data_IF_365991136231
#
_entry.id   IF_365991136231
#
_cell.length_a   1.000
_cell.length_b   1.000
_cell.length_c   1.000
_cell.angle_alpha   90.00
_cell.angle_beta   90.00
_cell.angle_gamma   90.00
#
_symmetry.space_group_name_H-M   'P 1'
#
loop_
_entity.id
_entity.type
_entity.pdbx_description
1 polymer ?
#
# COMPACT_ATOMS: atom_id res chain seq x y z
N UNK A 1 19.90 19.99 -64.19
CA UNK A 1 19.73 18.39 -63.03
C UNK A 1 18.88 18.73 -62.10
N UNK A 2 17.91 17.67 -62.62
CA UNK A 2 16.49 17.83 -61.81
C UNK A 2 16.67 17.00 -60.82
N UNK A 3 15.88 17.76 -59.52
CA UNK A 3 15.43 16.61 -58.45
C UNK A 3 13.95 15.95 -59.06
N UNK A 4 14.20 14.71 -59.34
CA UNK A 4 13.58 13.82 -59.16
C UNK A 4 12.54 13.24 -57.87
N UNK A 5 11.57 14.16 -57.54
CA UNK A 5 10.60 14.54 -56.56
C UNK A 5 9.83 12.92 -56.86
N UNK A 6 10.94 12.27 -56.20
CA UNK A 6 10.28 10.34 -55.99
C UNK A 6 8.89 10.41 -55.12
N UNK A 7 7.91 10.33 -55.32
CA UNK A 7 6.64 10.04 -54.63
C UNK A 7 6.26 8.78 -54.19
N UNK A 8 5.49 8.99 -52.59
CA UNK A 8 5.19 7.55 -52.46
C UNK A 8 4.82 6.52 -53.04
N UNK A 9 4.53 6.29 -54.14
CA UNK A 9 3.19 5.52 -54.95
C UNK A 9 4.57 5.19 -55.64
N UNK A 10 5.30 5.71 -56.56
CA UNK A 10 6.41 5.64 -56.97
C UNK A 10 7.23 4.34 -56.19
N UNK A 11 7.69 4.66 -54.67
CA UNK A 11 8.33 3.78 -53.88
C UNK A 11 7.64 2.39 -53.73
N UNK A 12 6.19 2.92 -53.44
CA UNK A 12 5.71 1.46 -52.97
C UNK A 12 5.09 0.25 -54.29
N UNK A 13 4.84 1.54 -55.29
CA UNK A 13 5.14 0.58 -56.46
C UNK A 13 6.22 -0.61 -56.76
N UNK A 14 7.54 0.24 -56.64
CA UNK A 14 8.91 -0.39 -56.75
C UNK A 14 8.76 -1.08 -55.79
N UNK A 15 8.55 -1.07 -54.37
CA UNK A 15 8.86 -2.25 -53.44
C UNK A 15 7.95 -3.55 -53.75
N UNK A 16 6.30 -3.10 -53.88
CA UNK A 16 5.42 -3.99 -54.37
C UNK A 16 5.81 -5.30 -55.95
N UNK A 17 6.52 -4.15 -56.47
CA UNK A 17 7.05 -5.22 -57.80
C UNK A 17 7.81 -6.56 -57.35
N UNK A 18 8.62 -6.05 -56.49
CA UNK A 18 10.26 -6.85 -56.10
C UNK A 18 9.77 -7.66 -55.02
N UNK A 19 8.77 -7.69 -53.94
CA UNK A 19 8.30 -8.39 -52.96
C UNK A 19 8.01 -9.81 -53.14
N UNK A 20 7.29 -9.73 -54.58
CA UNK A 20 6.81 -11.39 -55.28
C UNK A 20 8.29 -12.43 -55.64
N UNK A 21 9.11 -11.94 -55.53
CA UNK A 21 10.46 -12.37 -56.41
C UNK A 21 11.25 -13.75 -55.09
N UNK A 22 10.55 -13.61 -53.88
CA UNK A 22 11.15 -14.61 -53.09
C UNK A 22 11.01 -15.71 -53.25
N UNK A 23 9.72 -16.17 -53.82
CA UNK A 23 8.75 -17.15 -53.82
C UNK A 23 9.16 -18.34 -54.66
N UNK A 24 9.99 -17.96 -55.62
CA UNK A 24 9.65 -19.12 -57.30
C UNK A 24 11.21 -19.43 -57.23
N UNK A 25 11.71 -20.84 -57.18
CA UNK A 25 12.34 -21.59 -57.49
C UNK A 25 13.80 -21.62 -57.77
N UNK A 26 14.13 -22.35 -56.90
CA UNK A 26 15.75 -22.63 -56.73
C UNK A 26 16.14 -23.23 -58.67
N UNK A 27 17.51 -22.84 -59.05
CA UNK A 27 17.81 -23.64 -60.49
C UNK A 27 17.85 -22.61 -61.54
N UNK A 28 18.24 -21.67 -61.42
CA UNK A 28 19.44 -20.92 -62.67
C UNK A 28 19.85 -19.44 -62.46
N UNK A 29 21.23 -19.08 -62.15
CA UNK A 29 21.86 -18.13 -62.18
C UNK A 29 22.23 -17.35 -60.95
N UNK A 30 23.43 -18.14 -60.46
CA UNK A 30 23.93 -17.33 -59.13
C UNK A 30 24.92 -15.71 -59.88
N UNK A 31 24.71 -15.07 -60.56
CA UNK A 31 25.16 -13.59 -61.27
C UNK A 31 23.70 -13.01 -61.51
N UNK A 32 22.02 -13.70 -62.45
CA UNK A 32 21.20 -12.47 -61.77
C UNK A 32 20.76 -12.72 -60.71
N UNK A 33 20.69 -13.66 -60.08
CA UNK A 33 20.51 -13.98 -58.35
C UNK A 33 21.06 -12.87 -57.89
N UNK A 34 22.40 -12.08 -57.98
CA UNK A 34 22.91 -11.32 -57.39
C UNK A 34 23.11 -9.74 -57.68
N UNK A 35 22.63 -9.73 -59.10
CA UNK A 35 22.42 -8.14 -59.65
C UNK A 35 21.28 -8.12 -59.37
N UNK A 36 19.72 -8.96 -59.24
CA UNK A 36 18.49 -8.70 -58.66
C UNK A 36 18.70 -8.76 -56.91
N UNK A 37 19.14 -9.50 -56.15
CA UNK A 37 19.19 -8.67 -54.75
C UNK A 37 20.28 -7.12 -54.83
N UNK A 38 21.21 -7.13 -55.51
CA UNK A 38 21.88 -5.56 -55.51
C UNK A 38 21.04 -4.26 -55.44
N UNK A 39 20.28 -4.70 -56.98
CA UNK A 39 19.37 -4.36 -57.15
C UNK A 39 17.67 -3.95 -56.55
N UNK A 40 17.84 -4.81 -55.70
CA UNK A 40 16.29 -5.29 -54.14
C UNK A 40 16.71 -4.29 -53.30
N UNK A 41 18.00 -4.66 -53.00
CA UNK A 41 18.93 -3.44 -51.90
C UNK A 41 19.07 -2.06 -51.99
N UNK A 42 19.46 -1.40 -52.99
CA UNK A 42 19.84 -0.31 -53.70
C UNK A 42 18.18 0.62 -53.78
N UNK A 43 17.33 -0.20 -54.10
CA UNK A 43 16.00 0.15 -54.04
C UNK A 43 15.13 0.34 -52.47
N UNK A 44 15.58 -0.46 -51.74
CA UNK A 44 14.98 -0.74 -49.88
C UNK A 44 15.80 0.35 -49.38
N UNK A 45 17.16 0.79 -49.81
CA UNK A 45 17.91 2.01 -49.66
C UNK A 45 17.35 2.94 -49.97
N UNK A 46 16.67 3.00 -50.72
CA UNK A 46 16.26 4.41 -51.65
C UNK A 46 15.14 4.63 -51.04
N UNK A 47 14.41 3.46 -50.69
CA UNK A 47 13.37 3.60 -49.64
C UNK A 47 13.34 3.75 -48.36
N UNK A 48 14.51 3.54 -47.95
CA UNK A 48 14.51 3.83 -46.21
C UNK A 48 15.15 5.31 -46.59
N UNK A 49 15.95 6.01 -47.21
CA UNK A 49 16.47 7.13 -47.43
C UNK A 49 15.70 7.96 -47.60
N UNK A 50 14.25 7.98 -48.59
CA UNK A 50 12.90 8.67 -48.53
C UNK A 50 12.56 9.24 -47.21
N UNK A 51 12.33 7.42 -46.71
CA UNK A 51 11.36 7.66 -45.25
C UNK A 51 11.86 8.47 -44.29
N UNK A 52 13.35 8.59 -44.28
CA UNK A 52 14.38 9.24 -43.65
C UNK A 52 14.14 10.93 -43.56
N UNK A 53 13.79 11.32 -45.31
CA UNK A 53 13.38 12.58 -44.79
C UNK A 53 12.01 12.96 -44.93
N UNK A 54 10.92 11.87 -44.93
CA UNK A 54 9.47 12.22 -44.51
C UNK A 54 9.17 12.64 -43.10
N UNK A 55 7.85 13.36 -42.93
CA UNK A 55 7.74 13.67 -41.84
C UNK A 55 6.53 13.14 -41.59
N UNK A 56 7.07 11.74 -40.93
CA UNK A 56 5.91 10.67 -41.06
C UNK A 56 4.43 11.20 -40.00
N UNK A 57 4.47 12.29 -39.13
CA UNK A 57 3.22 12.63 -38.74
C UNK A 57 1.94 13.14 -39.72
N UNK A 58 2.78 13.56 -40.61
CA UNK A 58 1.60 14.49 -41.88
C UNK A 58 1.30 13.63 -42.76
N UNK A 59 2.08 12.15 -42.76
CA UNK A 59 1.89 11.00 -43.50
C UNK A 59 0.58 10.48 -43.13
N UNK A 60 -0.15 9.30 -44.49
CA UNK A 60 -0.98 8.35 -43.94
C UNK A 60 -0.70 7.15 -43.62
N UNK A 61 -1.64 6.09 -42.92
CA UNK A 61 -0.94 4.92 -42.46
C UNK A 61 -0.18 4.21 -43.46
N UNK A 62 -0.39 4.31 -44.91
CA UNK A 62 0.64 3.80 -45.69
C UNK A 62 2.19 3.79 -45.48
N UNK A 63 2.36 4.67 -45.01
CA UNK A 63 3.93 5.07 -44.91
C UNK A 63 4.19 3.89 -43.18
N UNK A 64 3.24 3.76 -42.33
CA UNK A 64 3.67 3.03 -41.78
C UNK A 64 3.40 1.42 -42.00
N UNK A 65 2.97 1.56 -42.99
CA UNK A 65 2.64 -0.11 -43.60
C UNK A 65 4.10 -0.03 -44.33
N UNK A 66 4.46 0.50 -45.39
CA UNK A 66 5.92 0.66 -46.27
C UNK A 66 6.72 0.46 -45.15
N UNK A 67 6.94 0.88 -43.86
CA UNK A 67 8.24 1.24 -42.96
C UNK A 67 8.35 -0.77 -42.24
N UNK A 68 7.19 -1.03 -41.92
CA UNK A 68 6.88 -2.70 -41.46
C UNK A 68 7.13 -3.35 -42.88
N UNK A 69 6.76 -3.41 -43.97
CA UNK A 69 6.98 -3.96 -45.29
C UNK A 69 8.48 -3.59 -45.48
N UNK A 70 8.80 -3.13 -45.43
CA UNK A 70 10.61 -2.85 -45.50
C UNK A 70 11.51 -3.45 -44.44
N UNK A 71 10.72 -3.68 -43.76
CA UNK A 71 11.67 -4.10 -42.09
C UNK A 71 11.65 -6.09 -42.11
N UNK A 72 10.14 -6.41 -42.50
CA UNK A 72 9.69 -8.10 -42.46
C UNK A 72 10.37 -8.26 -43.71
N UNK A 73 10.79 -7.67 -44.99
CA UNK A 73 11.91 -8.03 -46.42
C UNK A 73 13.16 -9.08 -46.34
N UNK A 74 13.52 -8.97 -44.91
CA UNK A 74 14.28 -9.91 -43.85
C UNK A 74 15.62 -10.45 -44.35
N UNK A 75 16.32 -9.62 -45.15
CA UNK A 75 17.78 -10.04 -45.67
C UNK A 75 18.45 -8.97 -45.70
N UNK A 76 17.99 -7.73 -44.98
CA UNK A 76 18.20 -6.27 -45.01
C UNK A 76 19.62 -5.82 -43.78
N UNK A 77 20.33 -5.22 -44.29
CA UNK A 77 21.45 -4.66 -44.30
C UNK A 77 21.40 -3.56 -42.93
N UNK A 78 22.62 -3.53 -42.28
CA UNK A 78 22.57 -2.29 -41.36
C UNK A 78 22.57 -0.82 -41.46
N UNK A 79 22.49 -0.14 -42.74
CA UNK A 79 22.67 0.67 -43.51
C UNK A 79 20.91 0.64 -43.59
N UNK A 80 20.21 -0.01 -44.25
CA UNK A 80 18.67 0.20 -44.14
C UNK A 80 18.10 0.56 -42.90
N UNK A 81 18.23 -0.24 -42.34
CA UNK A 81 17.73 -0.14 -40.37
C UNK A 81 17.95 1.22 -39.80
N UNK A 82 19.37 1.99 -39.97
CA UNK A 82 20.11 2.84 -39.34
C UNK A 82 19.23 4.22 -40.19
N UNK A 83 18.84 4.08 -41.36
CA UNK A 83 18.21 5.30 -42.39
C UNK A 83 17.17 5.38 -41.58
N UNK A 84 15.99 3.66 -41.39
CA UNK A 84 14.84 4.05 -40.92
C UNK A 84 14.86 4.60 -39.54
N UNK A 85 15.41 4.13 -38.46
CA UNK A 85 15.52 4.95 -37.17
C UNK A 85 16.16 6.12 -37.47
N UNK A 86 16.57 6.72 -37.92
CA UNK A 86 16.94 8.48 -38.69
C UNK A 86 15.77 9.41 -39.05
N UNK A 87 14.85 8.41 -39.67
CA UNK A 87 13.45 9.16 -39.85
C UNK A 87 12.74 8.82 -39.00
N UNK A 88 12.80 7.92 -38.02
CA UNK A 88 11.58 8.15 -36.52
C UNK A 88 12.13 9.03 -35.78
N UNK A 89 13.39 9.00 -35.89
CA UNK A 89 13.89 10.23 -34.80
C UNK A 89 13.83 11.40 -35.51
N UNK A 90 14.27 11.89 -36.73
CA UNK A 90 13.78 13.53 -37.02
C UNK A 90 12.25 13.02 -37.06
N UNK A 91 11.47 12.47 -37.19
CA UNK A 91 9.79 12.48 -37.16
C UNK A 91 9.39 12.85 -35.95
N UNK A 92 9.89 11.91 -34.74
CA UNK A 92 9.94 12.33 -33.46
C UNK A 92 10.32 13.49 -33.08
N UNK A 93 11.16 13.90 -33.32
CA UNK A 93 12.26 15.57 -33.61
C UNK A 93 10.88 17.21 -33.64
N UNK A 94 10.44 16.41 -34.78
CA UNK A 94 9.52 17.40 -35.55
C UNK A 94 7.99 17.45 -34.88
N UNK A 95 7.47 16.65 -34.20
CA UNK A 95 6.18 16.58 -33.56
C UNK A 95 6.18 17.74 -32.44
N UNK A 96 4.93 18.71 -32.86
CA UNK A 96 4.78 19.97 -31.87
C UNK A 96 3.14 19.51 -31.53
N UNK A 97 2.87 18.51 -31.57
CA UNK A 97 1.42 17.58 -30.81
C UNK A 97 1.83 16.59 -30.28
N UNK A 98 0.53 16.23 -29.44
CA UNK A 98 0.67 14.76 -28.64
C UNK A 98 -0.14 14.02 -29.81
N UNK A 99 -1.14 14.27 -30.55
CA UNK A 99 -1.55 13.58 -31.84
C UNK A 99 -0.37 13.15 -32.73
N UNK A 100 0.32 14.18 -33.19
CA UNK A 100 1.67 14.31 -33.88
C UNK A 100 2.60 12.64 -33.34
N UNK A 101 2.83 12.98 -32.00
CA UNK A 101 3.60 12.29 -31.41
C UNK A 101 3.18 11.04 -31.11
N UNK A 102 2.00 10.67 -30.84
CA UNK A 102 1.06 9.70 -30.92
C UNK A 102 1.22 8.33 -32.15
N UNK A 103 0.98 9.33 -33.22
CA UNK A 103 0.97 8.28 -34.55
C UNK A 103 2.43 7.89 -34.82
N UNK A 104 3.73 8.55 -34.60
CA UNK A 104 5.02 8.08 -34.99
C UNK A 104 5.33 7.27 -33.97
N UNK A 105 4.94 7.38 -32.74
CA UNK A 105 5.15 6.64 -31.40
C UNK A 105 4.84 4.84 -31.56
N UNK A 106 3.08 4.73 -32.64
CA UNK A 106 2.98 3.55 -32.73
C UNK A 106 3.21 3.31 -34.22
N UNK A 107 3.94 4.11 -35.04
CA UNK A 107 4.65 3.27 -35.98
C UNK A 107 6.20 2.90 -35.42
N UNK A 108 6.96 3.59 -34.07
CA UNK A 108 8.28 3.09 -34.08
C UNK A 108 7.91 1.89 -33.52
N UNK A 109 6.97 1.47 -32.89
CA UNK A 109 6.70 0.25 -31.65
C UNK A 109 6.58 -0.68 -32.90
N UNK A 110 6.35 -0.36 -33.62
CA UNK A 110 5.53 -1.34 -34.49
C UNK A 110 7.20 -2.04 -35.39
N UNK A 111 8.07 -1.54 -35.15
CA UNK A 111 9.64 -2.36 -35.64
C UNK A 111 9.98 -2.73 -34.46
N UNK A 112 10.23 -4.20 -35.13
CA UNK A 112 10.77 -5.04 -33.92
C UNK A 112 12.12 -4.88 -33.31
N UNK A 113 13.09 -4.63 -34.11
CA UNK A 113 14.45 -3.86 -33.77
C UNK A 113 15.42 -3.46 -34.53
N UNK A 114 15.62 -2.45 -34.35
CA UNK A 114 16.70 -1.29 -34.07
C UNK A 114 17.79 -1.46 -34.02
N UNK A 115 18.94 -1.11 -34.44
CA UNK A 115 20.44 -1.11 -34.22
C UNK A 115 20.81 -0.19 -32.97
N UNK A 116 21.58 -0.48 -32.43
CA UNK A 116 22.83 0.35 -31.40
C UNK A 116 23.24 1.28 -32.24
N UNK A 117 23.65 2.54 -31.68
CA UNK A 117 23.11 3.17 -30.65
C UNK A 117 22.03 3.92 -31.10
N UNK A 118 21.18 3.86 -32.05
CA UNK A 118 19.80 4.16 -32.88
C UNK A 118 18.34 4.05 -31.82
N UNK A 119 18.66 3.06 -31.33
CA UNK A 119 17.21 2.39 -30.75
C UNK A 119 17.22 3.06 -29.35
N UNK A 120 18.57 3.14 -28.63
CA UNK A 120 18.70 4.23 -27.47
C UNK A 120 18.14 5.37 -27.72
N UNK A 121 19.01 6.46 -28.52
CA UNK A 121 18.43 7.52 -29.19
C UNK A 121 17.14 7.70 -29.90
N UNK A 122 16.35 7.12 -30.27
CA UNK A 122 14.94 7.24 -30.53
C UNK A 122 14.02 6.98 -29.16
N UNK A 123 14.59 5.84 -28.20
CA UNK A 123 13.83 5.23 -27.11
C UNK A 123 13.72 6.85 -26.31
N UNK A 124 15.14 7.51 -25.85
CA UNK A 124 15.19 8.86 -24.95
C UNK A 124 14.51 9.97 -26.06
N UNK A 125 14.51 10.33 -27.25
CA UNK A 125 13.99 10.87 -28.07
C UNK A 125 12.23 10.95 -27.60
N UNK A 126 11.74 9.74 -27.86
CA UNK A 126 10.54 9.51 -27.97
C UNK A 126 10.20 10.14 -26.11
N UNK A 127 10.41 9.03 -25.30
CA UNK A 127 10.60 9.25 -23.62
C UNK A 127 10.38 11.09 -23.26
N UNK A 128 11.33 11.74 -23.93
CA UNK A 128 11.42 12.77 -23.87
C UNK A 128 10.67 13.81 -24.43
N UNK A 129 9.67 13.37 -25.14
CA UNK A 129 8.57 14.23 -25.56
C UNK A 129 7.52 13.83 -24.96
N UNK A 130 7.24 12.58 -24.68
CA UNK A 130 5.96 11.88 -24.40
C UNK A 130 5.62 12.41 -22.80
N UNK A 131 6.92 12.27 -21.73
CA UNK A 131 7.04 12.29 -20.42
C UNK A 131 6.17 13.77 -20.01
N UNK A 132 6.35 15.35 -20.47
CA UNK A 132 5.87 16.13 -20.30
C UNK A 132 4.27 16.42 -20.82
N UNK A 133 3.77 15.52 -21.83
CA UNK A 133 2.55 15.41 -21.75
C UNK A 133 1.41 14.53 -20.73
N UNK A 134 1.99 14.00 -19.77
CA UNK A 134 1.72 13.60 -18.83
C UNK A 134 1.12 15.04 -17.67
N UNK A 135 1.58 16.09 -18.05
CA UNK A 135 0.86 17.89 -17.40
C UNK A 135 0.03 17.77 -17.60
N UNK A 136 -0.60 17.20 -19.01
CA UNK A 136 -1.97 18.01 -19.21
C UNK A 136 -2.79 16.64 -19.20
N UNK A 137 -3.77 16.64 -18.21
CA UNK A 137 -4.71 16.05 -17.98
C UNK A 137 -5.62 15.14 -18.84
N UNK A 138 -5.38 16.02 -20.12
CA UNK A 138 -6.52 15.47 -21.26
C UNK A 138 -6.11 14.35 -21.90
N UNK A 139 -4.30 14.36 -21.80
CA UNK A 139 -3.90 13.05 -22.16
C UNK A 139 -3.27 12.22 -21.89
N UNK A 140 -3.58 11.73 -20.40
CA UNK A 140 -2.77 11.88 -19.31
C UNK A 140 -2.74 9.65 -19.35
N UNK A 141 -3.89 9.29 -19.39
CA UNK A 141 -4.28 7.71 -19.86
C UNK A 141 -3.42 7.46 -21.27
N UNK A 142 -3.43 8.42 -22.32
CA UNK A 142 -3.09 7.82 -23.87
C UNK A 142 -1.26 7.77 -23.34
N UNK A 143 -0.85 8.84 -22.63
CA UNK A 143 0.21 9.23 -22.64
C UNK A 143 0.86 7.72 -21.93
N UNK A 144 0.14 7.40 -20.83
CA UNK A 144 0.48 5.94 -19.93
C UNK A 144 0.90 4.86 -20.66
N UNK A 145 -0.56 4.63 -21.74
CA UNK A 145 -0.21 3.73 -22.64
C UNK A 145 0.72 3.38 -23.55
N UNK A 146 1.29 4.96 -24.02
CA UNK A 146 1.92 4.79 -25.49
C UNK A 146 3.30 4.95 -24.31
N UNK A 147 3.65 5.48 -23.51
CA UNK A 147 4.91 4.99 -22.81
C UNK A 147 4.93 3.46 -21.99
N UNK A 148 3.84 2.77 -21.74
CA UNK A 148 3.73 1.44 -21.99
C UNK A 148 4.41 0.41 -22.94
N UNK A 149 3.93 0.97 -24.05
CA UNK A 149 4.37 0.18 -25.50
C UNK A 149 5.47 0.37 -25.75
N UNK A 150 6.19 1.44 -25.38
CA UNK A 150 7.42 1.48 -25.46
C UNK A 150 8.83 1.08 -24.77
N UNK A 151 8.04 0.46 -23.15
CA UNK A 151 8.73 0.08 -22.27
C UNK A 151 8.63 -1.47 -22.24
N UNK A 152 7.81 -1.95 -23.35
CA UNK A 152 7.80 -3.52 -23.51
C UNK A 152 9.49 -3.83 -24.39
N UNK A 153 9.33 -3.37 -25.04
CA UNK A 153 10.60 -2.84 -25.72
C UNK A 153 11.63 -2.54 -26.10
N UNK A 154 12.11 -1.47 -24.80
CA UNK A 154 13.35 -0.55 -24.33
C UNK A 154 13.94 -1.32 -23.77
N UNK A 155 15.17 -0.69 -24.25
CA UNK A 155 16.30 -0.87 -23.67
C UNK A 155 16.62 -0.49 -21.79
N UNK A 156 17.46 -1.10 -21.48
CA UNK A 156 17.71 -0.73 -19.97
C UNK A 156 18.29 0.57 -19.94
N UNK A 157 19.07 1.05 -20.46
CA UNK A 157 19.73 2.58 -20.93
C UNK A 157 18.26 3.51 -21.00
N UNK A 158 17.24 2.92 -21.91
CA UNK A 158 16.01 3.57 -21.95
C UNK A 158 14.97 3.63 -20.81
N UNK A 159 15.05 2.70 -19.95
CA UNK A 159 14.39 2.33 -18.74
C UNK A 159 15.25 3.39 -17.97
N UNK A 160 16.45 3.52 -17.70
CA UNK A 160 17.12 4.42 -16.96
C UNK A 160 17.02 6.08 -17.30
N UNK A 161 17.07 5.57 -18.09
CA UNK A 161 16.27 7.24 -18.61
C UNK A 161 15.53 7.70 -18.20
N UNK A 162 14.18 6.68 -18.72
CA UNK A 162 12.77 7.34 -17.97
C UNK A 162 12.48 7.35 -16.75
N UNK A 163 13.53 6.67 -15.84
CA UNK A 163 13.18 6.90 -14.42
C UNK A 163 13.68 8.08 -14.25
N UNK A 164 14.92 8.94 -14.48
CA UNK A 164 15.47 9.96 -14.12
C UNK A 164 14.32 11.06 -14.51
N UNK A 165 13.73 10.65 -15.90
CA UNK A 165 12.91 11.83 -16.54
C UNK A 165 11.28 12.09 -15.09
N UNK A 166 11.40 10.49 -14.64
CA UNK A 166 10.05 10.52 -13.38
C UNK A 166 10.01 11.40 -12.21
N UNK A 167 11.26 10.91 -11.76
CA UNK A 167 11.91 11.32 -10.73
C UNK A 167 11.98 13.10 -10.59
N UNK A 168 12.84 13.72 -11.97
CA UNK A 168 12.44 14.85 -11.81
C UNK A 168 11.42 15.59 -11.85
N UNK A 169 10.31 14.68 -12.48
CA UNK A 169 8.93 14.93 -12.74
C UNK A 169 7.90 14.92 -11.42
N UNK A 170 8.00 13.85 -10.21
CA UNK A 170 7.61 13.70 -8.85
C UNK A 170 8.12 14.63 -8.17
N UNK A 171 9.37 15.34 -8.52
CA UNK A 171 9.59 16.25 -7.46
C UNK A 171 9.04 17.76 -7.73
N UNK A 172 8.46 18.03 -8.96
CA UNK A 172 8.09 19.38 -9.70
C UNK A 172 6.75 19.84 -8.29
N UNK A 173 7.15 21.06 -7.70
CA UNK A 173 5.81 21.40 -6.61
C UNK A 173 4.35 21.47 -7.06
N UNK A 174 4.06 21.40 -8.77
CA UNK A 174 2.86 22.34 -9.37
C UNK A 174 2.50 20.91 -10.06
N UNK A 175 3.09 19.44 -9.65
CA UNK A 175 2.50 18.14 -10.23
C UNK A 175 1.06 18.17 -9.52
N UNK A 176 0.36 18.08 -10.60
CA UNK A 176 -1.62 17.64 -10.30
C UNK A 176 -1.43 16.46 -9.56
N UNK A 177 -2.58 16.09 -9.00
CA UNK A 177 -2.74 14.31 -8.65
C UNK A 177 -2.71 13.49 -9.44
N UNK A 178 -3.86 14.30 -10.67
CA UNK A 178 -4.06 13.12 -11.80
C UNK A 178 -2.32 12.70 -12.55
N UNK A 179 -1.65 13.98 -12.74
CA UNK A 179 -0.57 13.18 -12.93
C UNK A 179 0.65 13.04 -12.27
N UNK A 180 0.61 12.39 -11.23
CA UNK A 180 0.87 11.75 -10.25
C UNK A 180 0.14 10.33 -10.45
N UNK A 181 -0.49 10.02 -10.38
CA UNK A 181 -1.94 8.68 -10.09
C UNK A 181 -1.06 8.12 -11.78
N UNK A 182 -1.01 8.71 -12.54
CA UNK A 182 -0.42 8.19 -13.92
C UNK A 182 1.13 7.71 -13.82
N UNK A 183 1.94 8.29 -12.35
CA UNK A 183 3.61 7.80 -12.34
C UNK A 183 3.63 7.09 -11.72
N UNK A 184 2.49 6.89 -11.02
CA UNK A 184 2.47 5.36 -10.06
C UNK A 184 1.56 4.24 -10.04
N UNK A 185 0.49 4.60 -11.57
CA UNK A 185 0.43 3.66 -12.41
C UNK A 185 1.74 3.26 -12.96
N UNK A 186 2.09 3.83 -14.05
CA UNK A 186 4.03 2.97 -14.43
C UNK A 186 4.94 2.34 -13.26
N UNK A 187 5.01 3.02 -12.27
CA UNK A 187 5.70 2.18 -11.23
C UNK A 187 5.44 1.05 -11.51
N UNK A 188 3.58 1.25 -10.76
CA UNK A 188 3.45 -0.55 -10.68
C UNK A 188 3.52 -1.52 -11.78
N UNK A 189 3.38 -0.79 -12.80
CA UNK A 189 3.53 -2.06 -14.14
C UNK A 189 5.07 -2.06 -14.68
N UNK A 190 5.78 -1.03 -14.17
CA UNK A 190 7.09 -1.52 -14.88
C UNK A 190 8.30 -1.98 -13.29
N UNK A 191 8.41 -2.79 -13.20
CA UNK A 191 9.53 -3.15 -12.41
C UNK A 191 10.70 -2.96 -12.03
N UNK A 192 11.50 -2.46 -13.22
CA UNK A 192 12.75 -1.54 -13.36
C UNK A 192 12.47 -0.10 -12.58
N UNK A 193 11.13 -0.09 -12.54
CA UNK A 193 10.77 1.61 -11.67
C UNK A 193 10.44 1.53 -10.39
N UNK A 194 10.24 -0.24 -9.54
CA UNK A 194 9.73 -0.22 -8.16
C UNK A 194 10.97 -0.17 -7.53
N UNK A 195 12.18 -0.48 -8.04
CA UNK A 195 13.32 -0.14 -6.94
C UNK A 195 13.64 1.57 -6.67
N UNK A 196 13.71 2.16 -7.72
CA UNK A 196 14.00 3.80 -7.40
C UNK A 196 13.37 4.56 -7.25
N UNK A 197 11.61 4.61 -7.44
CA UNK A 197 10.32 6.09 -7.21
C UNK A 197 9.80 5.44 -6.19
N UNK A 198 10.00 4.63 -5.61
CA UNK A 198 8.39 3.96 -4.33
C UNK A 198 8.65 5.17 -3.15
N UNK A 199 10.28 5.43 -2.88
CA UNK A 199 10.27 6.72 -2.09
C UNK A 199 9.95 7.70 -1.95
N UNK A 200 10.35 8.33 -3.30
CA UNK A 200 9.97 9.57 -4.10
C UNK A 200 8.34 9.91 -4.46
N UNK A 201 7.53 8.78 -4.67
CA UNK A 201 6.48 8.48 -4.96
C UNK A 201 5.07 8.78 -3.19
N UNK A 202 5.99 7.96 -2.09
CA UNK A 202 5.76 7.71 -1.37
C UNK A 202 5.99 9.22 -0.46
N UNK A 203 6.49 9.88 -0.71
CA UNK A 203 6.99 11.75 -0.43
C UNK A 203 6.01 12.54 -1.07
N UNK A 204 5.93 12.54 -2.42
CA UNK A 204 4.96 12.70 -2.95
C UNK A 204 3.34 13.24 -2.79
N UNK A 205 3.06 11.83 -2.57
CA UNK A 205 1.91 11.42 -1.94
C UNK A 205 1.46 12.01 -0.81
N UNK A 206 2.58 11.83 0.21
CA UNK A 206 1.89 12.55 1.45
C UNK A 206 2.16 14.38 1.33
N UNK A 207 2.73 14.73 0.47
CA UNK A 207 2.51 16.29 0.18
C UNK A 207 1.22 16.76 -0.60
N UNK A 208 0.46 15.70 -0.82
CA UNK A 208 -0.89 16.22 -1.51
C UNK A 208 -1.54 15.68 0.08
N UNK A 209 -1.75 15.10 0.43
CA UNK A 209 -1.86 14.31 2.08
C UNK A 209 -1.94 15.70 2.45
N UNK A 210 -0.79 16.40 3.25
CA UNK A 210 -1.05 17.32 4.11
C UNK A 210 -1.00 18.49 3.50
N UNK A 211 -1.73 18.75 2.08
CA UNK A 211 -2.14 19.87 1.30
C UNK A 211 -3.62 19.92 1.69
N UNK A 212 -4.34 18.60 2.23
CA UNK A 212 -5.76 18.88 1.82
C UNK A 212 -5.98 19.01 3.28
N UNK A 213 -7.62 19.93 3.40
CA UNK A 213 -7.99 20.58 3.89
C UNK A 213 -8.67 19.15 4.56
N UNK A 214 -9.10 18.06 4.41
CA UNK A 214 -9.86 17.39 4.91
C UNK A 214 -8.65 15.59 5.12
N UNK A 215 -8.44 15.71 6.19
CA UNK A 215 -7.96 14.03 7.02
C UNK A 215 -8.44 13.12 5.79
N UNK A 216 -9.67 12.92 6.21
CA UNK A 216 -10.49 11.61 5.38
C UNK A 216 -10.45 11.35 4.08
N UNK A 217 -10.84 12.48 3.45
CA UNK A 217 -10.18 12.33 2.13
C UNK A 217 -8.80 12.57 1.54
N UNK A 218 -7.76 13.07 2.43
CA UNK A 218 -6.52 12.95 1.92
C UNK A 218 -6.53 10.53 2.62
N UNK A 219 -7.31 10.35 3.64
CA UNK A 219 -6.81 8.67 3.66
C UNK A 219 -7.80 8.15 2.76
N UNK A 220 -8.59 8.50 1.95
CA UNK A 220 -8.53 7.97 1.05
C UNK A 220 -7.86 7.78 -0.18
N UNK A 221 -6.84 8.49 -1.02
CA UNK A 221 -5.85 8.65 -1.57
C UNK A 221 -4.61 7.29 -1.25
N UNK A 222 -4.61 7.53 0.19
CA UNK A 222 -3.43 6.44 1.16
C UNK A 222 -4.09 5.13 0.67
N UNK A 223 -5.47 4.85 0.75
CA UNK A 223 -6.02 3.88 1.53
C UNK A 223 -6.35 3.00 -0.34
N UNK A 224 -6.47 3.96 -1.26
CA UNK A 224 -6.15 3.10 -2.70
C UNK A 224 -5.15 3.24 -3.27
N UNK A 225 -4.15 4.06 -2.84
CA UNK A 225 -2.62 3.44 -3.55
C UNK A 225 -2.51 2.19 -2.51
N UNK A 226 -2.88 2.09 -1.16
CA UNK A 226 -1.81 0.54 -0.64
C UNK A 226 -2.37 -0.54 -0.88
N UNK A 227 -3.59 -0.31 -2.15
CA UNK A 227 -4.12 -1.69 -2.25
C UNK A 227 -2.72 -2.53 -3.39
N UNK A 228 -1.99 -1.61 -4.09
CA UNK A 228 -1.25 -1.92 -5.41
C UNK A 228 0.01 -2.84 -4.13
N UNK A 229 0.32 -4.04 -5.10
CA UNK A 229 1.49 -4.95 -4.37
C UNK A 229 3.04 -4.20 -4.06
N UNK A 230 3.40 -3.24 -4.08
CA UNK A 230 4.84 -2.54 -4.22
C UNK A 230 5.04 -2.18 -2.82
N UNK A 231 5.59 -2.93 -2.12
CA UNK A 231 5.95 -3.13 -0.84
C UNK A 231 7.02 -2.02 -0.63
N UNK A 232 8.32 -1.61 -1.43
CA UNK A 232 8.82 -0.72 -0.84
C UNK A 232 8.16 0.79 -1.04
N UNK A 233 7.57 1.06 -1.77
CA UNK A 233 5.83 1.92 -1.12
C UNK A 233 5.52 1.95 -0.39
N UNK A 234 4.66 1.10 0.20
CA UNK A 234 3.82 0.78 1.01
C UNK A 234 5.15 0.79 2.42
N UNK A 235 5.80 0.01 2.47
CA UNK A 235 6.83 0.67 3.49
C UNK A 235 7.48 1.77 3.86
N UNK A 236 7.72 3.16 2.50
CA UNK A 236 8.16 4.46 3.22
C UNK A 236 6.61 4.96 2.84
N UNK A 237 5.64 4.41 2.61
CA UNK A 237 4.56 5.54 2.87
C UNK A 237 4.26 5.55 4.56
N UNK A 238 4.34 4.23 5.02
CA UNK A 238 3.64 4.11 6.50
C UNK A 238 4.80 4.76 7.23
N UNK A 239 6.39 4.95 7.07
CA UNK A 239 7.33 5.39 8.08
C UNK A 239 6.82 6.88 8.03
N UNK A 240 6.05 7.60 6.88
CA UNK A 240 5.99 8.82 6.58
C UNK A 240 4.70 9.01 7.30
N UNK A 241 3.60 8.51 7.31
CA UNK A 241 2.11 8.34 7.56
C UNK A 241 2.43 8.32 9.24
N UNK A 242 3.15 7.48 9.88
CA UNK A 242 4.25 7.55 11.02
C UNK A 242 4.02 9.10 11.76
N UNK A 243 4.85 9.94 11.05
CA UNK A 243 5.18 11.03 11.06
C UNK A 243 4.15 12.18 11.46
N UNK A 244 3.34 12.09 10.34
CA UNK A 244 1.97 13.36 9.87
C UNK A 244 1.01 13.02 10.34
N UNK A 245 0.39 11.12 10.75
CA UNK A 245 -0.99 11.18 11.21
C UNK A 245 -0.87 11.25 12.85
N UNK A 246 -1.67 12.39 13.30
CA UNK A 246 -1.93 12.54 14.43
C UNK A 246 -3.01 11.57 14.74
N UNK A 247 -3.23 10.44 15.39
CA UNK A 247 -4.15 9.43 15.45
C UNK A 247 -5.14 10.59 16.40
N UNK A 248 -4.56 11.39 17.15
CA UNK A 248 -5.93 12.75 17.94
C UNK A 248 -6.80 13.07 16.61
N UNK A 249 -6.29 13.48 15.28
CA UNK A 249 -7.48 13.88 14.72
C UNK A 249 -8.29 13.12 13.71
N UNK A 250 -8.31 11.62 13.88
CA UNK A 250 -9.07 10.94 13.18
C UNK A 250 -10.97 10.54 13.30
N UNK A 251 -11.60 10.89 12.85
CA UNK A 251 -12.85 10.53 12.80
C UNK A 251 -13.38 9.18 12.58
N UNK A 252 -14.39 8.50 13.25
CA UNK A 252 -15.14 7.11 12.40
C UNK A 252 -15.45 7.51 11.10
N UNK A 253 -15.44 6.80 9.75
CA UNK A 253 -15.51 6.35 8.92
C UNK A 253 -14.92 4.69 8.43
N UNK A 254 -16.54 3.87 7.97
CA UNK A 254 -15.98 2.39 7.78
C UNK A 254 -14.52 2.40 6.79
N UNK A 255 -14.32 2.83 5.91
CA UNK A 255 -13.03 2.72 5.52
C UNK A 255 -11.48 2.95 5.92
N UNK A 256 -11.94 4.28 7.01
CA UNK A 256 -10.69 4.38 7.68
C UNK A 256 -10.55 2.85 9.02
N UNK A 257 -11.59 2.53 9.36
CA UNK A 257 -11.64 0.85 10.13
C UNK A 257 -10.60 0.16 9.31
N UNK A 258 -11.45 -0.08 8.77
CA UNK A 258 -10.53 -1.03 7.66
C UNK A 258 -9.06 -0.82 7.59
N UNK A 259 -8.65 0.80 6.71
CA UNK A 259 -7.17 0.65 6.56
C UNK A 259 -6.79 0.55 8.35
N UNK A 260 -7.14 1.31 9.01
CA UNK A 260 -6.31 1.17 10.22
C UNK A 260 -5.80 -0.49 11.06
N UNK A 261 -6.88 -1.48 10.32
CA UNK A 261 -6.68 -2.92 10.71
C UNK A 261 -5.98 -3.59 9.62
N UNK A 262 -6.11 -2.85 8.10
CA UNK A 262 -4.93 -3.28 7.31
C UNK A 262 -3.33 -2.87 8.15
N UNK A 263 -3.19 -1.98 8.59
CA UNK A 263 -2.20 -0.97 8.88
C UNK A 263 -1.49 -1.98 10.07
N UNK A 264 -2.30 -2.56 10.91
CA UNK A 264 -2.17 -3.43 11.91
C UNK A 264 -1.23 -4.20 11.35
N UNK A 265 -2.25 -4.98 10.83
CA UNK A 265 -1.43 -5.93 9.73
C UNK A 265 0.05 -6.40 9.47
N UNK A 266 -0.21 -5.26 8.65
CA UNK A 266 0.87 -5.34 7.70
C UNK A 266 2.06 -4.32 8.50
N UNK A 267 2.03 -3.67 9.59
CA UNK A 267 3.12 -3.21 10.36
C UNK A 267 3.96 -4.25 11.01
N UNK A 268 4.25 -5.76 11.04
CA UNK A 268 4.54 -6.53 11.20
C UNK A 268 5.58 -7.32 10.21
N UNK A 269 5.12 -6.95 9.01
CA UNK A 269 6.00 -7.36 7.77
C UNK A 269 7.03 -6.74 7.23
N UNK A 270 6.98 -5.18 7.76
CA UNK A 270 7.59 -4.40 7.35
C UNK A 270 8.71 -4.48 7.43
N UNK A 271 10.22 -4.66 6.80
CA UNK A 271 11.64 -4.94 7.40
C UNK A 271 12.23 -3.65 8.51
N UNK A 272 12.60 -4.53 9.12
CA UNK A 272 13.49 -2.94 9.93
C UNK A 272 14.28 -2.91 9.43
N UNK A 273 14.79 -2.79 8.34
CA UNK A 273 15.57 -1.36 7.41
C UNK A 273 14.59 -0.46 7.39
N UNK A 274 12.77 0.09 7.35
CA UNK A 274 12.23 1.11 7.55
C UNK A 274 11.79 1.32 8.26
N UNK A 275 11.79 0.25 9.89
CA UNK A 275 11.66 0.39 10.91
C UNK A 275 11.68 0.19 12.12
N UNK A 276 12.14 0.83 13.06
CA UNK A 276 12.90 0.34 14.16
C UNK A 276 12.03 -0.53 15.16
N UNK A 277 10.95 0.43 15.40
CA UNK A 277 10.10 0.09 16.95
C UNK A 277 9.13 -0.26 15.98
N UNK A 278 8.49 -1.50 15.44
CA UNK A 278 7.72 -2.53 15.44
C UNK A 278 6.39 -2.28 16.15
N UNK A 279 6.52 -2.43 17.37
CA UNK A 279 6.05 -2.55 18.67
C UNK A 279 5.36 -1.14 18.86
N UNK A 280 6.15 0.17 18.58
CA UNK A 280 5.15 1.06 19.23
C UNK A 280 4.61 2.04 17.57
N UNK A 281 4.64 1.66 16.61
CA UNK A 281 4.31 1.95 15.44
C UNK A 281 3.08 0.76 15.59
N UNK A 282 2.97 -0.06 15.77
CA UNK A 282 1.55 -0.74 15.80
C UNK A 282 0.78 -0.42 16.92
N UNK A 283 0.99 -0.28 17.81
CA UNK A 283 0.02 0.62 19.08
C UNK A 283 -0.30 1.73 18.87
N UNK A 284 0.42 2.53 17.96
CA UNK A 284 0.11 4.12 17.40
C UNK A 284 -1.40 3.66 16.70
N UNK A 285 -1.27 2.54 15.88
CA UNK A 285 -2.62 2.19 14.90
C UNK A 285 -3.60 1.29 15.55
N UNK A 286 -3.49 1.08 16.38
CA UNK A 286 -4.11 0.20 18.05
C UNK A 286 -4.94 1.49 18.13
N UNK A 287 -4.36 1.73 18.91
CA UNK A 287 -5.01 3.46 19.78
C UNK A 287 -5.93 4.60 18.95
N UNK A 288 -5.62 4.40 17.52
CA UNK A 288 -6.50 5.21 16.34
C UNK A 288 -7.67 3.98 16.39
N UNK A 289 -7.45 2.96 16.14
CA UNK A 289 -9.03 2.50 15.49
C UNK A 289 -9.44 1.84 16.68
N UNK A 290 -8.78 1.85 17.85
CA UNK A 290 -9.66 1.98 19.61
C UNK A 290 -10.44 3.19 19.11
N UNK A 291 -9.71 4.17 19.09
CA UNK A 291 -10.48 5.56 19.57
C UNK A 291 -11.93 5.93 18.21
N UNK A 292 -11.44 5.66 17.36
CA UNK A 292 -12.34 6.05 16.65
C UNK A 292 -13.82 4.82 16.02
N UNK A 293 -13.69 3.70 17.19
CA UNK A 293 -14.51 2.70 17.32
C UNK A 293 -15.98 3.23 17.59
N UNK A 294 -17.03 3.12 16.85
CA UNK A 294 -18.29 3.84 17.26
C UNK A 294 -19.12 2.93 16.96
N UNK A 295 -19.11 1.73 16.24
CA UNK A 295 -20.57 0.83 16.09
C UNK A 295 -20.48 -0.59 16.71
N UNK A 296 -21.32 -0.93 17.58
CA UNK A 296 -21.55 -2.39 18.33
C UNK A 296 -20.73 -3.59 17.21
N UNK A 297 -21.23 -3.39 15.83
CA UNK A 297 -19.97 -4.48 15.13
C UNK A 297 -19.02 -4.13 14.86
N UNK A 298 -18.12 -3.06 15.35
CA UNK A 298 -16.88 -2.90 15.27
C UNK A 298 -16.56 -4.02 16.45
N UNK A 299 -16.84 -3.04 17.65
CA UNK A 299 -16.68 -4.26 19.08
C UNK A 299 -16.63 -5.61 18.77
N UNK A 300 -17.68 -5.76 18.14
CA UNK A 300 -18.08 -7.73 18.28
C UNK A 300 -16.60 -8.14 17.30
N UNK A 301 -16.70 -7.16 16.05
CA UNK A 301 -15.22 -7.96 15.03
C UNK A 301 -13.85 -7.83 15.60
N UNK A 302 -13.62 -6.74 16.67
CA UNK A 302 -12.68 -6.61 17.42
C UNK A 302 -12.39 -8.13 18.40
N UNK A 303 -13.77 -8.43 19.16
CA UNK A 303 -14.10 -9.18 19.87
C UNK A 303 -13.92 -10.71 19.13
N UNK A 304 -14.19 -10.68 17.43
CA UNK A 304 -13.94 -12.18 17.25
C UNK A 304 -12.45 -12.31 16.72
N UNK A 305 -11.56 -11.12 16.42
CA UNK A 305 -10.12 -11.37 16.39
C UNK A 305 -9.20 -11.84 17.51
N UNK A 306 -9.65 -11.46 18.50
CA UNK A 306 -9.06 -12.02 19.97
C UNK A 306 -9.15 -13.43 19.99
N UNK A 307 -10.14 -14.25 20.25
CA UNK A 307 -10.93 -15.41 20.39
C UNK A 307 -10.55 -16.48 19.65
N UNK A 308 -10.68 -16.54 18.11
CA UNK A 308 -11.11 -17.73 17.57
C UNK A 308 -11.08 -18.15 16.15
N UNK A 309 -11.20 -16.76 15.33
CA UNK A 309 -11.29 -17.60 14.24
C UNK A 309 -10.46 -16.77 12.70
N UNK A 310 -9.53 -15.53 13.32
CA UNK A 310 -8.60 -14.99 12.66
C UNK A 310 -7.05 -15.24 12.77
N UNK A 311 -6.67 -16.33 12.44
CA UNK A 311 -5.30 -17.07 13.14
C UNK A 311 -4.30 -16.67 12.31
N UNK A 312 -5.00 -15.00 11.40
CA UNK A 312 -3.65 -14.46 10.81
C UNK A 312 -3.50 -12.97 11.95
N UNK A 313 -4.74 -12.37 11.69
CA UNK A 313 -4.69 -11.10 12.54
C UNK A 313 -4.18 -11.26 14.13
N UNK A 314 -4.41 -12.12 14.59
CA UNK A 314 -3.87 -12.12 15.98
C UNK A 314 -2.71 -12.61 16.15
N UNK A 315 -1.94 -13.75 15.33
CA UNK A 315 -0.97 -13.48 15.25
C UNK A 315 -0.22 -12.92 14.97
N UNK A 316 -0.62 -11.60 13.95
CA UNK A 316 0.09 -10.44 13.72
C UNK A 316 0.11 -9.03 14.98
N UNK A 317 -0.62 -9.34 16.01
CA UNK A 317 -0.73 -8.21 16.83
C UNK A 317 0.57 -8.76 17.48
N UNK A 318 1.59 -7.68 18.00
CA UNK A 318 2.58 -7.36 19.33
C UNK A 318 1.65 -7.23 20.39
N UNK A 319 2.61 -7.98 21.63
CA UNK A 319 1.83 -8.14 22.94
C UNK A 319 1.26 -7.11 23.42
N UNK A 320 1.82 -5.55 23.30
CA UNK A 320 1.47 -4.49 23.92
C UNK A 320 0.03 -3.93 22.75
N UNK A 321 -0.25 -4.46 21.77
CA UNK A 321 -1.24 -3.62 20.94
C UNK A 321 -2.48 -5.00 21.14
N UNK A 322 -2.13 -6.26 21.30
CA UNK A 322 -3.08 -7.08 22.19
C UNK A 322 -3.82 -6.66 23.57
N UNK A 323 -2.93 -6.45 24.33
CA UNK A 323 -3.12 -6.10 25.57
C UNK A 323 -4.20 -4.79 25.57
N UNK A 324 -3.64 -3.66 24.94
CA UNK A 324 -4.72 -2.36 24.97
C UNK A 324 -5.75 -2.98 24.31
N UNK A 325 -6.07 -3.69 23.01
CA UNK A 325 -7.45 -4.57 22.73
C UNK A 325 -7.70 -5.02 23.77
N UNK A 326 -7.65 -5.75 24.56
CA UNK A 326 -8.09 -6.84 25.94
C UNK A 326 -8.29 -5.60 26.88
N UNK A 327 -7.85 -4.82 27.34
CA UNK A 327 -8.19 -4.09 27.99
C UNK A 327 -9.00 -3.04 27.90
N UNK A 328 -9.09 -2.02 27.24
CA UNK A 328 -9.99 -1.45 26.21
C UNK A 328 -11.85 -2.27 26.30
N UNK A 329 -11.81 -3.70 25.98
CA UNK A 329 -13.22 -4.07 25.29
C UNK A 329 -13.51 -4.49 27.19
N UNK A 330 -12.94 -4.26 27.81
CA UNK A 330 -13.09 -4.61 29.34
C UNK A 330 -13.18 -3.30 29.93
N UNK A 331 -12.48 -2.61 30.56
CA UNK A 331 -12.56 -1.66 31.37
C UNK A 331 -12.94 -0.53 30.89
N UNK A 332 -13.23 -0.15 29.14
CA UNK A 332 -14.02 1.14 28.92
C UNK A 332 -15.61 1.01 28.99
N UNK A 333 -16.21 -0.45 29.39
CA UNK A 333 -17.82 -0.73 29.81
C UNK A 333 -17.80 -0.14 30.98
N UNK A 334 -16.50 -1.02 31.76
CA UNK A 334 -16.52 -1.06 33.17
C UNK A 334 -16.65 0.54 34.09
N UNK A 335 -15.92 1.80 33.43
CA UNK A 335 -15.82 2.76 34.15
C UNK A 335 -16.93 3.93 33.85
N UNK A 336 -17.45 3.34 32.80
CA UNK A 336 -18.94 4.14 32.86
C UNK A 336 -19.92 3.64 34.20
N UNK A 337 -19.77 2.64 34.77
CA UNK A 337 -20.68 2.47 35.74
C UNK A 337 -20.01 2.71 37.18
N UNK A 338 -18.84 3.25 37.09
CA UNK A 338 -17.75 3.42 38.20
C UNK A 338 -17.03 5.23 37.82
N UNK A 339 -17.96 6.07 37.77
CA UNK A 339 -16.94 7.09 36.93
C UNK A 339 -16.19 8.26 37.81
N UNK A 340 -16.21 7.65 39.30
CA UNK A 340 -15.53 8.11 40.19
C UNK A 340 -14.06 7.57 40.79
N UNK A 341 -13.84 6.06 40.26
CA UNK A 341 -12.70 5.15 40.92
C UNK A 341 -11.45 5.91 39.88
N UNK A 342 -10.13 5.62 40.42
CA UNK A 342 -8.89 5.56 39.78
C UNK A 342 -8.92 4.98 39.03
N UNK A 343 -9.35 3.35 38.06
CA UNK A 343 -9.22 2.94 37.16
C UNK A 343 -9.43 3.75 35.70
N UNK A 344 -11.07 4.65 36.03
CA UNK A 344 -11.57 5.99 35.04
C UNK A 344 -10.22 6.76 34.49
N UNK A 345 -9.24 7.03 35.84
CA UNK A 345 -7.84 8.48 35.47
C UNK A 345 -7.07 7.13 34.81
N UNK A 346 -7.06 5.69 34.71
CA UNK A 346 -5.87 5.01 33.94
C UNK A 346 -6.34 5.07 32.86
N UNK A 347 -7.55 4.73 32.40
CA UNK A 347 -8.65 4.88 31.32
C UNK A 347 -8.51 6.11 30.60
N UNK A 348 -8.82 6.76 31.14
CA UNK A 348 -8.99 8.44 30.39
C UNK A 348 -7.63 8.82 30.47
N UNK A 349 -6.30 8.44 30.68
CA UNK A 349 -4.86 8.66 30.55
C UNK A 349 -4.76 7.81 29.02
N UNK A 350 -5.41 6.99 28.64
CA UNK A 350 -5.46 6.64 27.40
C UNK A 350 -5.97 6.59 26.39
N UNK A 351 -6.67 8.01 26.45
CA UNK A 351 -7.50 8.81 25.77
C UNK A 351 -8.19 8.11 25.17
N UNK A 352 -8.48 6.78 24.91
CA UNK A 352 -9.35 5.80 24.24
C UNK A 352 -11.39 6.14 24.30
N UNK A 353 -11.77 6.23 23.05
CA UNK A 353 -13.36 6.59 23.45
C UNK A 353 -14.13 5.37 24.01
N UNK A 354 -15.22 5.91 25.04
CA UNK A 354 -15.64 4.89 25.75
C UNK A 354 -16.99 4.25 25.35
N UNK A 355 -17.49 3.58 23.98
CA UNK A 355 -17.88 3.60 23.33
C UNK A 355 -18.58 2.34 23.24
N UNK A 356 -18.01 1.08 23.70
CA UNK A 356 -18.44 -0.23 23.81
C UNK A 356 -19.50 0.01 25.54
N UNK A 357 -20.99 -0.48 25.27
CA UNK A 357 -22.03 0.23 25.80
C UNK A 357 -22.16 -1.07 27.28
N UNK A 358 -21.88 -2.52 26.47
CA UNK A 358 -22.16 -3.65 27.44
C UNK A 358 -21.12 -4.16 27.41
N UNK A 359 -20.83 -4.50 28.99
CA UNK A 359 -19.68 -5.46 28.96
C UNK A 359 -20.00 -6.61 28.42
N UNK A 360 -19.54 -7.38 27.35
CA UNK A 360 -19.38 -8.60 26.24
C UNK A 360 -18.80 -9.80 27.38
N UNK A 361 -19.41 -10.63 28.32
CA UNK A 361 -18.83 -11.50 28.83
C UNK A 361 -17.82 -12.36 27.76
N UNK A 362 -18.49 -12.67 26.64
CA UNK A 362 -16.77 -13.44 25.79
C UNK A 362 -15.52 -12.74 26.12
N UNK A 363 -15.86 -11.31 26.18
CA UNK A 363 -14.58 -10.62 26.01
C UNK A 363 -13.37 -11.06 27.23
N UNK A 364 -13.63 -11.44 28.36
CA UNK A 364 -13.39 -11.49 29.62
C UNK A 364 -12.47 -12.92 29.52
N UNK A 365 -12.56 -13.80 28.64
CA UNK A 365 -12.42 -15.08 28.78
C UNK A 365 -11.12 -14.78 27.84
N UNK A 366 -11.15 -13.94 27.13
CA UNK A 366 -9.77 -13.85 26.09
C UNK A 366 -8.35 -12.73 26.62
N UNK A 367 -8.96 -12.04 27.28
CA UNK A 367 -8.32 -11.51 28.59
C UNK A 367 -7.96 -11.96 29.58
N UNK A 368 -8.22 -12.93 29.85
CA UNK A 368 -7.80 -14.19 30.57
C UNK A 368 -6.55 -15.57 29.68
N UNK A 369 -6.94 -15.67 29.28
CA UNK A 369 -6.22 -16.09 27.70
C UNK A 369 -5.17 -15.84 27.01
N UNK A 370 -5.19 -14.05 27.13
CA UNK A 370 -3.94 -13.56 26.28
C UNK A 370 -3.39 -12.51 27.56
N UNK A 371 -3.77 -12.59 28.81
CA UNK A 371 -2.66 -11.64 29.80
C UNK A 371 -2.37 -12.15 30.24
N UNK A 372 -2.54 -13.62 31.17
CA UNK A 372 -1.57 -14.32 31.66
C UNK A 372 -1.12 -15.32 31.45
N UNK A 373 -0.71 -15.65 30.51
CA UNK A 373 0.61 -16.20 29.65
C UNK A 373 1.44 -15.23 29.59
N UNK A 374 1.62 -14.10 28.96
CA UNK A 374 2.68 -13.39 29.60
C UNK A 374 3.42 -12.71 30.00
N UNK A 375 4.99 -12.67 29.34
CA UNK A 375 6.14 -13.10 30.10
C UNK A 375 6.52 -11.33 30.13
N UNK A 376 5.47 -10.50 30.85
CA UNK A 376 5.95 -9.13 31.25
C UNK A 376 6.93 -9.36 32.02
N UNK A 377 7.48 -7.51 32.55
CA UNK A 377 8.00 -7.20 33.92
C UNK A 377 6.97 -7.39 34.87
N UNK A 378 6.93 -8.25 35.53
CA UNK A 378 6.34 -8.89 36.37
C UNK A 378 5.35 -7.79 36.95
N UNK A 379 5.60 -6.57 37.32
CA UNK A 379 5.14 -5.22 38.00
C UNK A 379 4.11 -4.52 37.23
N UNK A 380 3.90 -4.69 36.29
CA UNK A 380 3.42 -4.02 35.33
C UNK A 380 2.15 -5.30 35.17
N UNK A 381 1.92 -6.02 34.73
CA UNK A 381 1.53 -7.46 35.05
C UNK A 381 0.58 -7.51 36.10
N UNK A 382 1.38 -6.97 37.69
CA UNK A 382 0.55 -7.02 38.44
C UNK A 382 -0.40 -5.90 38.60
N UNK A 383 0.00 -4.66 38.26
CA UNK A 383 -0.59 -3.88 38.62
C UNK A 383 -2.03 -3.71 37.43
N UNK A 384 -1.71 -4.23 36.00
CA UNK A 384 -2.78 -4.36 35.56
C UNK A 384 -3.95 -5.29 35.93
N UNK A 385 -3.71 -6.34 36.41
CA UNK A 385 -4.40 -7.45 37.09
C UNK A 385 -4.65 -6.70 38.69
N UNK A 386 -4.43 -5.98 39.37
CA UNK A 386 -4.84 -5.32 40.44
C UNK A 386 -5.81 -4.13 40.04
N UNK A 387 -5.78 -3.56 38.93
CA UNK A 387 -6.63 -2.58 38.23
C UNK A 387 -7.84 -3.12 37.80
N UNK A 388 -7.70 -4.42 37.26
CA UNK A 388 -9.34 -5.13 36.84
C UNK A 388 -9.81 -5.85 38.40
N UNK A 389 -9.47 -6.33 38.55
CA UNK A 389 -9.71 -6.70 40.18
C UNK A 389 -10.11 -5.50 41.07
N UNK A 390 -9.79 -4.40 41.20
CA UNK A 390 -10.56 -3.23 42.06
C UNK A 390 -11.38 -2.94 41.36
N UNK A 391 -11.77 -2.74 39.59
CA UNK A 391 -12.78 -2.27 38.71
C UNK A 391 -14.20 -3.08 39.46
N UNK A 392 -13.73 -4.49 39.24
CA UNK A 392 -14.93 -5.61 39.89
C UNK A 392 -14.96 -5.00 40.94
N UNK A 393 -14.18 -5.38 42.04
CA UNK A 393 -14.74 -4.59 43.28
C UNK A 393 -15.19 -3.04 43.47
N UNK A 394 -15.23 -2.49 42.57
CA UNK A 394 -16.47 -0.62 42.81
C UNK A 394 -17.36 -1.19 41.65
N UNK A 395 -17.58 -2.22 41.04
CA UNK A 395 -18.53 -2.39 40.42
C UNK A 395 -19.60 -2.81 41.38
N UNK A 396 -19.45 -3.79 42.14
CA UNK A 396 -20.09 -4.47 43.41
C UNK A 396 -20.32 -3.23 44.71
N UNK A 397 -19.69 -1.99 44.61
CA UNK A 397 -19.66 -1.40 45.60
C UNK A 397 -20.59 -0.21 45.21
N UNK A 398 -21.41 -0.44 43.64
CA UNK A 398 -22.09 0.99 43.38
C UNK A 398 -23.15 1.53 44.11
N UNK A 399 -24.57 0.42 44.82
CA UNK A 399 -25.04 -0.21 45.56
C UNK A 399 -26.03 -0.48 44.72
N UNK A 400 -26.01 -0.49 43.35
CA UNK A 400 -26.82 -0.68 42.15
C UNK A 400 -27.05 -1.90 42.28
N UNK A 401 -28.45 -3.05 42.56
CA UNK A 401 -28.24 -4.42 42.48
C UNK A 401 -27.89 -4.60 40.78
N UNK A 402 -28.26 -4.07 39.71
CA UNK A 402 -27.87 -4.31 38.14
C UNK A 402 -26.70 -4.06 37.82
N UNK A 403 -25.74 -3.61 38.38
CA UNK A 403 -24.37 -3.26 38.01
C UNK A 403 -23.11 -4.35 39.12
N UNK A 404 -24.21 -3.99 40.58
CA UNK A 404 -23.54 -5.38 40.95
C UNK A 404 -23.78 -6.80 40.36
N UNK A 405 -24.81 -7.22 39.67
CA UNK A 405 -24.86 -7.94 38.98
C UNK A 405 -24.40 -8.54 37.87
N UNK A 406 -23.61 -6.89 37.24
CA UNK A 406 -22.77 -7.57 36.24
C UNK A 406 -21.31 -7.41 36.63
N UNK A 407 -21.23 -7.26 37.97
CA UNK A 407 -19.43 -7.10 38.36
C UNK A 407 -20.14 -8.78 39.42
N UNK A 408 -20.80 -9.77 39.60
CA UNK A 408 -20.85 -11.52 39.92
C UNK A 408 -21.03 -12.16 38.54
N UNK A 409 -21.27 -11.44 37.56
CA UNK A 409 -21.25 -12.27 35.93
C UNK A 409 -19.52 -12.51 36.18
N UNK A 410 -18.93 -11.30 35.95
CA UNK A 410 -17.43 -11.37 35.99
C UNK A 410 -16.84 -11.56 36.78
N UNK A 411 -17.24 -12.25 37.95
CA UNK A 411 -16.49 -13.15 38.98
C UNK A 411 -16.76 -14.61 38.74
N UNK A 412 -18.08 -15.07 38.01
CA UNK A 412 -18.71 -16.26 37.36
C UNK A 412 -17.15 -16.90 36.03
N UNK A 413 -17.31 -15.83 35.42
CA UNK A 413 -16.27 -15.93 34.26
C UNK A 413 -14.73 -15.91 35.03
N UNK A 414 -14.11 -15.48 35.97
CA UNK A 414 -13.47 -15.54 36.40
C UNK A 414 -13.13 -17.18 37.61
N UNK A 415 -13.92 -17.52 37.71
CA UNK A 415 -14.15 -18.65 37.95
C UNK A 415 -13.96 -20.08 37.87
N UNK A 416 -14.52 -19.61 36.52
CA UNK A 416 -14.57 -20.82 35.32
C UNK A 416 -13.02 -20.43 34.56
N UNK A 417 -12.13 -19.69 34.67
CA UNK A 417 -10.85 -19.62 33.88
C UNK A 417 -10.11 -20.17 35.10
N UNK A 418 -10.32 -19.85 36.34
CA UNK A 418 -9.25 -20.46 37.44
C UNK A 418 -9.46 -21.85 37.79
N UNK A 419 -10.50 -22.98 37.50
CA UNK A 419 -10.38 -23.99 37.40
C UNK A 419 -9.19 -24.71 36.53
N UNK A 420 -8.48 -24.20 34.98
CA UNK A 420 -8.20 -24.49 34.15
C UNK A 420 -6.40 -24.21 34.27
N UNK A 421 -5.58 -23.12 35.41
CA UNK A 421 -4.73 -22.52 35.63
C UNK A 421 -3.83 -23.06 36.52
N UNK A 422 -2.43 -23.23 36.13
CA UNK A 422 -1.40 -23.94 36.99
C UNK A 422 -1.74 -23.45 38.36
N UNK A 423 -1.03 -24.04 39.62
CA UNK A 423 -1.14 -23.57 40.82
C UNK A 423 -0.26 -22.81 41.22
N UNK A 424 0.45 -21.86 40.62
CA UNK A 424 1.93 -21.06 40.39
C UNK A 424 0.04 -19.37 40.19
N UNK A 425 -0.39 -19.78 39.56
CA UNK A 425 -1.04 -18.53 38.95
C UNK A 425 -2.55 -18.66 39.97
N UNK A 426 -2.71 -19.47 39.92
CA UNK A 426 -4.02 -19.84 41.26
C UNK A 426 -3.73 -19.10 42.35
N UNK A 427 -2.40 -19.25 42.83
CA UNK A 427 -1.91 -18.64 44.28
C UNK A 427 -1.43 -17.13 43.91
N UNK A 428 -1.40 -17.05 43.03
CA UNK A 428 -0.96 -15.25 42.25
C UNK A 428 -2.35 -14.30 42.26
N UNK A 429 -2.97 -15.59 41.58
CA UNK A 429 -4.55 -14.39 41.37
C UNK A 429 -5.20 -14.48 42.88
N UNK A 430 -5.31 -15.27 43.73
CA UNK A 430 -6.01 -15.36 45.19
C UNK A 430 -5.36 -13.97 45.64
N UNK A 431 -3.73 -14.04 46.43
CA UNK A 431 -3.20 -12.85 46.61
C UNK A 431 -3.20 -11.60 45.95
N UNK A 432 -3.67 -12.03 44.94
CA UNK A 432 -3.86 -10.71 44.49
C UNK A 432 -5.64 -9.78 44.93
N UNK A 433 -6.33 -11.10 44.83
CA UNK A 433 -7.79 -10.46 45.10
C UNK A 433 -7.86 -9.92 46.69
N UNK A 434 -7.19 -11.29 47.30
CA UNK A 434 -6.98 -10.58 48.28
C UNK A 434 -6.28 -9.43 49.39
N UNK A 435 -5.18 -9.39 48.28
CA UNK A 435 -4.21 -7.51 48.36
C UNK A 435 -5.19 -6.76 47.92
N UNK A 436 -6.10 -6.57 47.03
CA UNK A 436 -6.99 -5.70 46.49
C UNK A 436 -8.62 -5.52 47.42
N UNK A 437 -8.66 -6.32 47.45
CA UNK A 437 -10.91 -6.06 48.34
C UNK A 437 -10.29 -6.23 49.93
N UNK A 438 -9.39 -7.25 50.43
CA UNK A 438 -9.27 -7.61 51.79
C UNK A 438 -8.02 -6.46 52.70
N UNK A 439 -7.42 -6.34 51.86
CA UNK A 439 -6.46 -5.13 52.71
C UNK A 439 -7.10 -4.32 53.55
N UNK A 440 -6.24 -4.25 54.70
CA UNK A 440 -7.10 -3.46 55.73
C UNK A 440 -6.39 -1.80 55.81
N UNK A 441 -7.34 -1.41 56.03
CA UNK A 441 -7.68 0.19 56.46
C UNK A 441 -6.12 1.13 56.71
N UNK A 442 -4.78 0.46 57.01
CA UNK A 442 -3.76 1.27 57.22
C UNK A 442 -2.82 1.78 56.55
N UNK A 443 -2.64 1.34 55.41
CA UNK A 443 -1.70 1.39 54.43
C UNK A 443 -2.23 1.93 53.09
N UNK A 444 -2.95 2.79 52.33
CA UNK A 444 -3.48 2.88 51.02
C UNK A 444 -2.16 2.60 50.00
N UNK A 445 -2.99 1.41 49.37
CA UNK A 445 -2.15 0.80 48.09
C UNK A 445 -2.27 2.00 46.97
N UNK A 446 -1.36 2.63 46.63
CA UNK A 446 -1.51 3.80 45.50
C UNK A 446 -2.43 2.67 44.16
N UNK A 447 -3.25 4.14 43.50
CA UNK A 447 -3.78 3.42 42.40
C UNK A 447 -4.94 2.35 42.58
N UNK A 448 -5.34 2.05 43.94
CA UNK A 448 -6.78 0.81 44.36
C UNK A 448 -7.81 1.45 44.85
N UNK A 449 -8.96 1.95 44.57
CA UNK A 449 -10.14 2.52 45.28
C UNK A 449 -10.96 1.74 46.13
N UNK A 450 -10.47 1.93 47.51
CA UNK A 450 -11.33 1.27 48.47
C UNK A 450 -12.64 1.00 48.38
N UNK A 451 -13.19 -0.10 48.89
CA UNK A 451 -15.00 -1.02 48.76
C UNK A 451 -15.66 -0.37 50.29
N UNK A 452 -16.64 -0.48 50.02
CA UNK A 452 -16.94 -0.50 51.79
C UNK A 452 -17.15 -1.59 52.30
N UNK A 453 -17.55 -1.43 53.67
CA UNK A 453 -17.16 -3.10 54.61
C UNK A 453 -18.42 -3.76 54.10
N UNK A 454 -19.36 -3.90 53.41
CA UNK A 454 -20.20 -4.47 53.01
C UNK A 454 -20.19 -5.51 52.07
N UNK A 455 -19.27 -4.37 50.81
CA UNK A 455 -19.00 -5.26 50.14
C UNK A 455 -17.60 -6.08 49.72
N UNK A 456 -16.89 -5.63 51.19
CA UNK A 456 -16.09 -6.60 51.12
C UNK A 456 -16.48 -7.89 51.62
N UNK A 457 -17.09 -8.04 52.53
CA UNK A 457 -17.74 -9.03 53.42
C UNK A 457 -17.73 -10.31 51.82
N UNK A 458 -18.95 -9.81 50.67
CA UNK A 458 -19.09 -10.33 49.80
C UNK A 458 -18.11 -10.80 48.77
N UNK A 459 -17.03 -9.38 48.97
CA UNK A 459 -15.72 -10.57 47.75
C UNK A 459 -15.06 -11.43 48.58
N UNK A 460 -14.99 -11.43 50.00
CA UNK A 460 -14.24 -12.71 50.95
C UNK A 460 -15.25 -13.83 50.88
N UNK A 461 -16.76 -13.95 50.48
CA UNK A 461 -17.05 -15.18 49.99
C UNK A 461 -17.23 -15.47 48.64
N UNK A 462 -16.80 -14.62 47.75
CA UNK A 462 -16.43 -14.78 46.15
C UNK A 462 -15.07 -15.22 46.43
N UNK A 463 -14.16 -15.04 46.83
CA UNK A 463 -12.54 -14.89 47.10
C UNK A 463 -12.53 -16.75 47.65
N UNK A 464 -13.30 -17.26 48.79
CA UNK A 464 -13.34 -18.38 49.04
C UNK A 464 -14.09 -19.67 48.29
N UNK A 465 -14.95 -19.02 47.24
CA UNK A 465 -16.22 -19.49 46.24
C UNK A 465 -15.08 -19.75 45.20
N UNK A 466 -14.52 -18.97 44.63
CA UNK A 466 -13.43 -18.96 43.06
C UNK A 466 -12.46 -19.74 43.57
N UNK A 467 -11.79 -19.47 44.52
CA UNK A 467 -10.49 -20.16 44.99
C UNK A 467 -10.82 -21.69 46.16
N UNK A 468 -12.14 -22.12 45.88
CA UNK A 468 -12.52 -23.70 46.48
C UNK A 468 -11.73 -24.32 45.54
N UNK A 469 -10.56 -25.45 46.06
CA UNK A 469 -10.48 -26.35 44.97
C UNK A 469 -10.77 -27.77 44.95
#
# INVERSE_FOLDING_TARGET
MDKLTTTLDEIEAQINDLLPINNQTEDKINQAESIQKQLLRDKIDQAANFISDLRLHQENHRVAELIIKLYDASGIDWETRKSLAKGLQNSVSQCESFQDLKKVVEIAISVPELPSPYKEKLEKEILSKLVPFLRNSYNCDDTINLIHWVCIRMTDDGLTFLCHQLLDYITDSNLTFSAYEAIFDLMISQPALQEELPRLCAEKMMSFVSKSKDLNSALGLIIDSFRHEVEPFKAHLITLLQQELSVEDLYYAPEIFDFLLHLIEYSYQIPDTYIEDHEALQLTYVRGLLKITETQTDVDYLHSILHEQSGEFNKALKLKSRLIISVWLILAPVIRYIPHSKIKVTVDAWQLHTFPEEILFRSLTAVFDILLPLNFDRDRHLQICRSFINGIGQLMDTGDEEISGKGEEILLCIKQYIIGVSDQEFREWQSICQQVWLSDSRKSMPNVDRVRKTTRKVLEEWIDDIFDR
#
